data_IF_563111348694
#
_entry.id   IF_563111348694
#
_cell.length_a   1.000
_cell.length_b   1.000
_cell.length_c   1.000
_cell.angle_alpha   90.00
_cell.angle_beta   90.00
_cell.angle_gamma   90.00
#
_symmetry.space_group_name_H-M   'P 1'
#
loop_
_entity.id
_entity.type
_entity.pdbx_description
1 polymer ?
#
# COMPACT_ATOMS: atom_id res chain seq x y z
N UNK A 1 -5.34 20.26 0.00
CA UNK A 1 -5.99 19.11 0.81
C UNK A 1 -7.14 18.51 -0.24
N UNK A 2 -7.93 17.31 0.01
CA UNK A 2 -8.68 16.50 -0.57
C UNK A 2 -9.29 15.59 0.25
N UNK A 3 -10.71 15.65 0.48
CA UNK A 3 -11.62 15.18 1.16
C UNK A 3 -11.87 13.67 0.36
N UNK A 4 -12.02 12.40 0.58
CA UNK A 4 -12.54 11.68 0.03
C UNK A 4 -13.77 10.62 0.73
N UNK A 5 -15.10 10.25 0.10
CA UNK A 5 -16.08 9.66 0.75
C UNK A 5 -16.14 8.12 0.53
N UNK A 6 -15.02 7.38 -0.41
CA UNK A 6 -14.82 6.28 -0.27
C UNK A 6 -13.47 6.12 -0.44
N UNK A 7 -12.72 4.98 0.21
CA UNK A 7 -12.84 5.47 1.63
C UNK A 7 -12.93 6.47 2.07
N UNK A 8 -13.60 6.76 3.37
CA UNK A 8 -13.55 8.21 4.00
C UNK A 8 -12.29 8.21 4.60
N UNK A 9 -11.25 9.92 4.02
CA UNK A 9 -9.71 10.05 4.46
C UNK A 9 -10.06 11.16 3.59
N UNK A 10 -8.92 11.93 4.62
CA UNK A 10 -8.37 13.36 4.10
C UNK A 10 -6.80 13.23 3.28
N UNK A 11 -6.52 13.28 2.50
CA UNK A 11 -5.52 13.43 1.20
C UNK A 11 -4.55 14.39 1.47
N UNK A 12 -4.35 14.84 2.03
CA UNK A 12 -3.17 15.92 2.36
C UNK A 12 -1.67 15.77 1.66
N UNK A 13 -1.28 16.77 0.41
CA UNK A 13 -0.13 17.00 -0.25
C UNK A 13 0.46 17.43 0.85
N UNK A 14 2.40 17.41 0.98
CA UNK A 14 2.65 17.71 1.43
C UNK A 14 4.09 17.71 1.41
N UNK A 15 5.29 18.22 1.48
CA UNK A 15 6.60 18.01 1.21
C UNK A 15 7.43 18.29 2.22
N UNK A 16 6.61 18.61 3.87
CA UNK A 16 7.35 18.86 4.91
C UNK A 16 7.00 17.90 5.73
N UNK A 17 5.85 17.32 5.50
CA UNK A 17 5.29 16.11 6.48
C UNK A 17 5.46 14.61 6.28
N UNK A 18 5.96 14.14 5.00
CA UNK A 18 6.41 13.62 4.88
C UNK A 18 7.57 13.12 4.58
N UNK A 19 7.79 11.60 5.49
CA UNK A 19 9.16 11.78 5.75
C UNK A 19 10.27 11.69 4.06
N UNK A 20 10.89 11.41 4.31
CA UNK A 20 12.22 11.71 3.10
C UNK A 20 12.23 10.42 2.37
N UNK A 21 12.06 9.13 3.27
CA UNK A 21 11.90 7.80 2.49
C UNK A 21 11.13 7.36 1.62
N UNK A 22 9.78 8.13 2.40
CA UNK A 22 8.19 7.08 1.97
C UNK A 22 7.70 8.88 0.77
N UNK A 23 7.33 8.33 -0.13
CA UNK A 23 6.24 9.14 -1.30
C UNK A 23 4.76 9.64 -0.81
N UNK A 24 4.18 8.35 0.14
CA UNK A 24 2.75 8.33 0.34
C UNK A 24 3.27 7.80 2.08
N UNK A 25 2.40 7.92 3.06
CA UNK A 25 1.88 7.32 3.97
C UNK A 25 0.44 7.51 4.21
N UNK A 26 -0.11 6.56 5.23
CA UNK A 26 -1.16 6.51 5.60
C UNK A 26 -1.12 5.99 6.95
N UNK A 27 -1.98 7.86 8.01
CA UNK A 27 -1.80 7.43 9.39
C UNK A 27 -3.37 7.31 9.47
N UNK A 28 -3.87 6.46 9.54
CA UNK A 28 -5.52 5.82 9.67
C UNK A 28 -6.16 6.68 8.61
N UNK A 29 -7.00 7.60 8.71
CA UNK A 29 -8.22 8.10 8.16
C UNK A 29 -7.50 9.22 7.27
N UNK A 30 -5.89 9.70 7.37
CA UNK A 30 -5.37 10.56 6.79
C UNK A 30 -4.67 10.35 6.18
N UNK A 31 -3.91 10.56 4.38
CA UNK A 31 -2.89 9.71 3.65
C UNK A 31 -2.06 11.39 3.39
N UNK A 32 -0.69 10.84 3.53
CA UNK A 32 0.12 12.63 3.61
C UNK A 32 0.71 11.66 2.49
N UNK A 33 0.84 12.67 1.03
CA UNK A 33 1.60 12.48 -0.32
C UNK A 33 2.39 13.65 -0.52
N UNK A 34 3.08 12.71 -1.04
CA UNK A 34 4.31 14.34 -2.41
C UNK A 34 3.57 14.67 -3.38
N UNK A 35 3.68 16.17 -3.75
CA UNK A 35 3.06 16.54 -5.34
C UNK A 35 3.48 15.37 -6.04
N UNK A 36 2.47 15.56 -6.92
CA UNK A 36 2.78 14.41 -8.27
C UNK A 36 3.15 13.25 -8.20
N UNK A 37 2.58 12.41 -7.20
CA UNK A 37 2.88 11.19 -7.22
C UNK A 37 1.52 10.61 -7.84
N UNK A 38 1.64 9.15 -8.17
CA UNK A 38 0.92 8.22 -9.85
C UNK A 38 -0.14 7.74 -8.61
N UNK A 39 -1.24 8.16 -9.66
CA UNK A 39 -2.41 7.46 -9.25
C UNK A 39 -2.57 5.76 -8.57
N UNK A 40 -1.58 5.20 -8.91
CA UNK A 40 -1.31 3.90 -8.21
C UNK A 40 -0.58 3.90 -7.39
N UNK A 41 0.40 4.94 -6.82
CA UNK A 41 0.28 5.12 -5.83
C UNK A 41 -0.95 5.56 -4.57
N UNK A 42 -1.55 6.19 -5.03
CA UNK A 42 -3.04 7.08 -4.43
C UNK A 42 -3.27 5.64 -4.29
N UNK A 43 -3.51 4.75 -5.18
CA UNK A 43 -4.30 3.99 -4.79
C UNK A 43 -3.68 2.70 -3.96
N UNK A 44 -2.95 2.69 -3.61
CA UNK A 44 -2.06 1.72 -2.56
C UNK A 44 -2.40 2.16 -1.51
N UNK A 45 -2.66 3.80 -0.93
CA UNK A 45 -2.10 3.97 0.22
C UNK A 45 -3.80 3.92 0.55
N UNK A 46 -4.77 4.27 -0.41
CA UNK A 46 -6.19 4.05 0.09
C UNK A 46 -6.38 2.46 0.57
N UNK A 47 -5.53 1.27 -0.92
CA UNK A 47 -5.99 0.45 0.28
C UNK A 47 -5.89 0.00 1.95
N UNK A 48 -4.56 0.69 2.16
CA UNK A 48 -4.37 0.99 4.28
C UNK A 48 -5.21 2.04 4.77
N UNK A 49 -6.28 2.69 4.00
CA UNK A 49 -7.43 3.35 4.21
C UNK A 49 -8.86 2.55 4.93
N UNK A 50 -8.89 1.48 3.82
CA UNK A 50 -9.61 0.27 3.66
C UNK A 50 -9.81 -0.51 4.84
N UNK A 51 -7.97 -0.94 4.69
CA UNK A 51 -7.60 -1.84 5.75
C UNK A 51 -7.57 -0.96 7.22
N UNK A 52 -7.49 -0.25 7.44
CA UNK A 52 -8.37 0.74 8.64
C UNK A 52 -9.45 0.94 9.26
N UNK A 53 -10.45 1.14 8.24
CA UNK A 53 -11.60 1.20 8.17
C UNK A 53 -12.61 -0.70 8.80
N UNK A 54 -11.78 -1.63 7.72
CA UNK A 54 -12.50 -2.65 8.12
C UNK A 54 -11.75 -3.26 9.63
N UNK A 55 -11.05 -2.47 10.28
CA UNK A 55 -10.48 -3.13 11.61
C UNK A 55 -9.71 -2.17 12.56
N UNK A 56 -10.46 -1.13 12.82
CA UNK A 56 -10.49 0.19 13.11
C UNK A 56 -9.87 -0.16 14.69
N UNK A 57 -8.92 0.46 15.25
CA UNK A 57 -8.48 0.06 16.37
C UNK A 57 -6.83 -0.98 16.06
N UNK A 58 -7.69 -1.57 15.88
CA UNK A 58 -6.81 -3.40 15.52
C UNK A 58 -5.89 -3.32 14.50
N UNK A 59 -5.63 -3.04 13.96
CA UNK A 59 -4.96 -2.67 12.44
C UNK A 59 -3.46 -2.52 12.53
N UNK A 60 -3.38 -1.52 13.80
CA UNK A 60 -1.82 -0.59 13.74
C UNK A 60 -1.64 -1.61 14.73
N UNK A 61 -1.98 -1.99 15.60
CA UNK A 61 -1.35 -2.96 16.33
C UNK A 61 -1.01 -4.30 15.67
N UNK A 62 -1.84 -4.81 14.96
CA UNK A 62 -1.92 -6.48 14.25
C UNK A 62 -0.10 -6.02 12.72
N UNK A 63 -0.61 -4.98 12.46
CA UNK A 63 0.45 -4.70 11.16
C UNK A 63 1.82 -4.66 11.85
N UNK A 64 1.85 -4.00 13.52
CA UNK A 64 3.24 -4.00 13.35
C UNK A 64 3.74 -5.30 14.44
N UNK A 65 2.97 -5.97 15.07
CA UNK A 65 2.99 -7.29 16.11
C UNK A 65 3.12 -8.84 14.78
N UNK A 66 2.14 -8.70 13.75
CA UNK A 66 2.02 -9.93 12.78
C UNK A 66 3.02 -9.47 11.50
N UNK A 67 3.63 -10.29 11.28
CA UNK A 67 4.61 -10.11 9.71
C UNK A 67 3.65 -10.68 8.81
N UNK A 68 2.87 -11.98 9.35
CA UNK A 68 1.87 -12.25 8.30
C UNK A 68 0.73 -11.12 7.78
N UNK A 69 -0.08 -10.85 8.84
CA UNK A 69 -1.10 -9.49 8.70
C UNK A 69 -0.35 -8.69 7.65
N UNK A 70 1.07 -7.84 8.05
CA UNK A 70 1.45 -7.38 7.35
C UNK A 70 1.75 -7.25 5.98
N UNK A 71 2.38 -8.66 5.75
CA UNK A 71 2.50 -9.13 4.09
C UNK A 71 0.78 -8.87 3.35
N UNK A 72 -0.28 -9.43 3.99
CA UNK A 72 -1.38 -9.79 3.07
C UNK A 72 -1.80 -7.70 3.06
N UNK A 73 -1.67 -7.76 4.16
CA UNK A 73 -1.76 -5.52 4.07
C UNK A 73 -1.04 -5.21 2.57
N UNK A 74 0.27 -5.41 2.66
CA UNK A 74 0.95 -4.99 1.60
C UNK A 74 0.70 -5.71 -0.09
N UNK A 75 0.89 -6.71 0.23
CA UNK A 75 -0.01 -7.34 -0.87
C UNK A 75 -1.15 -6.80 -1.68
N UNK A 76 -2.10 -6.71 -0.73
CA UNK A 76 -3.62 -6.34 -1.08
C UNK A 76 -3.24 -4.94 -1.81
N UNK A 77 -1.97 -4.14 -0.99
CA UNK A 77 -1.97 -2.17 -1.48
C UNK A 77 -1.67 -2.64 -2.75
N UNK A 78 -0.38 -3.77 -3.06
CA UNK A 78 0.77 -3.63 -4.52
C UNK A 78 -0.37 -3.87 -5.39
N UNK A 79 -1.24 -4.94 -5.46
CA UNK A 79 -2.27 -5.43 -6.20
C UNK A 79 -3.30 -4.51 -6.76
N UNK A 80 -3.32 -3.77 -5.68
CA UNK A 80 -4.24 -2.13 -6.41
C UNK A 80 -3.90 -1.70 -6.96
N UNK A 81 -2.04 -1.18 -6.57
CA UNK A 81 -1.65 -0.50 -7.14
C UNK A 81 -1.35 -0.50 -9.23
N UNK A 82 -1.49 -2.16 -8.80
CA UNK A 82 -0.40 -2.54 -10.32
C UNK A 82 -2.25 -2.42 -11.11
N UNK A 83 -3.15 -2.72 -10.37
CA UNK A 83 -4.20 -2.57 -11.16
C UNK A 83 -4.60 -1.28 -11.98
N UNK A 84 -4.36 0.10 -10.82
CA UNK A 84 -4.54 1.32 -11.17
C UNK A 84 -3.35 1.23 -12.23
N UNK A 85 -2.04 0.73 -12.19
CA UNK A 85 -1.18 1.64 -13.09
C UNK A 85 -0.64 1.04 -13.96
N UNK A 86 -1.53 -0.51 -14.26
CA UNK A 86 -0.97 -1.57 -15.36
C UNK A 86 -0.59 -2.47 -14.79
N UNK A 87 -0.52 -3.63 -15.16
CA UNK A 87 0.21 -5.15 -14.85
C UNK A 87 1.08 -5.18 -15.79
N UNK A 88 2.44 -5.39 -15.63
CA UNK A 88 3.29 -5.35 -16.54
C UNK A 88 4.62 -6.07 -15.70
N UNK A 89 5.30 -7.17 -16.31
CA UNK A 89 6.22 -7.95 -15.45
C UNK A 89 7.51 -7.03 -15.44
N UNK A 90 7.55 -5.97 -16.11
CA UNK A 90 8.62 -5.03 -15.26
C UNK A 90 8.21 -4.18 -13.95
N UNK A 91 6.78 -3.88 -13.67
CA UNK A 91 6.25 -3.49 -12.82
C UNK A 91 6.12 -4.46 -11.84
N UNK A 92 5.34 -5.57 -12.02
CA UNK A 92 5.45 -6.54 -10.66
C UNK A 92 6.92 -6.57 -10.16
N UNK A 93 7.96 -6.98 -11.26
CA UNK A 93 9.14 -7.14 -10.62
C UNK A 93 10.16 -6.22 -9.78
N UNK A 94 9.34 -4.70 -10.26
CA UNK A 94 9.61 -3.75 -9.46
C UNK A 94 9.50 -3.65 -7.90
N UNK A 95 8.05 -3.99 -8.08
CA UNK A 95 7.01 -3.93 -6.99
C UNK A 95 7.57 -5.16 -6.13
N UNK A 96 7.53 -6.35 -6.15
CA UNK A 96 8.33 -7.24 -5.86
C UNK A 96 9.28 -7.20 -5.06
N UNK A 97 10.07 -6.19 -5.41
CA UNK A 97 11.84 -5.98 -5.00
C UNK A 97 11.50 -5.37 -3.56
N UNK A 98 10.45 -3.99 -3.73
CA UNK A 98 10.20 -3.47 -2.86
C UNK A 98 9.60 -4.29 -1.70
N UNK A 99 8.38 -5.06 -1.98
CA UNK A 99 7.78 -5.46 -1.15
C UNK A 99 8.60 -6.50 0.09
N UNK A 100 10.07 -7.00 -0.79
CA UNK A 100 10.35 -8.34 -0.07
C UNK A 100 12.28 -7.48 0.64
N UNK A 101 12.00 -6.27 0.60
CA UNK A 101 13.13 -5.42 0.79
C UNK A 101 12.64 -4.10 1.96
N UNK A 102 11.67 -3.67 1.88
CA UNK A 102 11.02 -2.30 2.75
C UNK A 102 10.43 -2.74 4.08
N UNK A 103 9.60 -3.79 4.16
CA UNK A 103 8.47 -4.16 5.17
C UNK A 103 8.83 -5.42 6.31
N UNK A 104 10.40 -5.35 6.39
CA UNK A 104 10.92 -6.85 7.13
C UNK A 104 10.10 -7.95 7.35
N UNK A 105 9.35 -8.61 6.04
CA UNK A 105 8.60 -9.49 5.99
C UNK A 105 9.64 -10.87 5.70
N UNK A 106 10.57 -10.88 5.78
CA UNK A 106 11.73 -11.84 5.23
C UNK A 106 11.20 -12.96 4.02
N UNK A 107 10.96 -12.36 3.22
CA UNK A 107 10.38 -12.56 1.79
C UNK A 107 11.43 -12.30 0.68
N UNK A 108 11.56 -13.60 -0.11
CA UNK A 108 12.72 -13.04 -1.02
C UNK A 108 11.89 -12.98 -2.46
N UNK A 109 12.28 -12.28 -3.41
CA UNK A 109 11.89 -11.48 -3.76
C UNK A 109 10.81 -12.19 -5.43
N UNK A 110 11.42 -13.98 -5.31
CA UNK A 110 10.45 -15.08 -6.38
C UNK A 110 9.21 -15.49 -5.63
N UNK A 111 9.17 -15.38 -4.38
CA UNK A 111 7.39 -15.33 -3.17
C UNK A 111 7.05 -13.91 -3.25
N UNK A 112 7.74 -13.35 -3.67
CA UNK A 112 7.16 -11.51 -4.03
C UNK A 112 6.76 -11.82 -5.31
N UNK A 113 7.04 -12.20 -5.98
CA UNK A 113 6.78 -12.07 -7.69
C UNK A 113 5.70 -12.76 -8.11
N UNK A 114 5.84 -13.99 -7.16
CA UNK A 114 4.51 -15.40 -7.32
C UNK A 114 3.02 -14.21 -6.53
N UNK A 115 3.25 -13.59 -5.38
CA UNK A 115 2.36 -12.99 -4.69
C UNK A 115 1.63 -12.06 -5.31
N UNK A 116 2.36 -11.39 -6.15
CA UNK A 116 1.70 -10.24 -7.30
C UNK A 116 1.35 -10.89 -8.24
N UNK A 117 1.69 -11.48 -8.60
CA UNK A 117 1.17 -12.25 -10.24
C UNK A 117 -0.11 -12.81 -10.10
N UNK A 118 -0.25 -13.73 -8.55
CA UNK A 118 -1.86 -13.78 -9.07
C UNK A 118 -2.74 -13.00 -9.02
N UNK A 119 -4.12 -13.54 -9.74
CA UNK A 119 -4.61 -12.22 -9.89
C UNK A 119 -5.60 -13.25 -9.23
N UNK A 120 -6.62 -12.21 -8.32
CA UNK A 120 -7.52 -12.69 -7.53
C UNK A 120 -8.53 -12.49 -8.27
N UNK A 121 -9.06 -13.98 -8.40
CA UNK A 121 -10.32 -14.53 -8.74
C UNK A 121 -11.57 -13.46 -8.31
N UNK A 122 -12.24 -13.05 -9.03
CA UNK A 122 -13.59 -12.53 -8.17
C UNK A 122 -14.01 -13.10 -7.42
N UNK A 123 -14.43 -13.31 -6.26
CA UNK A 123 -15.02 -13.89 -5.26
C UNK A 123 -16.86 -12.84 -5.36
#
# INVERSE_FOLDING_TARGET
>A
MKALRDPRCLLVESRWLVPRHFDGISLGPIVLLRPGVSAGLIAHELVHVRQFWRRPFTHGPRYLLSKAYRQACEVEAYRAQLQAAGRTPSRIANLARYLATKYRLDLDEETAVRLLSVEDLPH
#
